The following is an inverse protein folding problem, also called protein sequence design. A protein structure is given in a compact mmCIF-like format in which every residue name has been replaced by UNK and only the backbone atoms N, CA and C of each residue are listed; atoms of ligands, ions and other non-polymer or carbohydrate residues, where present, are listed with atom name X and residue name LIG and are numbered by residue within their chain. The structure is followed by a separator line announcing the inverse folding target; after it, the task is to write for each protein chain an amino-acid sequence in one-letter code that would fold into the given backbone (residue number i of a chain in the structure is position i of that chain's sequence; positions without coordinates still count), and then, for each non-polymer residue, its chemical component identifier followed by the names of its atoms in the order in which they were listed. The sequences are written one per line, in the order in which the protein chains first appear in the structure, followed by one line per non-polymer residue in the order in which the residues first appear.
data_IF_650543588811
#
_entry.id   IF_650543588811
#
_cell.length_a   1.000
_cell.length_b   1.000
_cell.length_c   1.000
_cell.angle_alpha   90.00
_cell.angle_beta   90.00
_cell.angle_gamma   90.00
#
_symmetry.space_group_name_H-M   'P 1'
#
loop_
_entity.id
_entity.type
_entity.pdbx_description
1 polymer ?
#
# COMPACT_ATOMS: atom_id res chain seq x y z
N UNK A 1 11.59 19.13 -13.15
CA UNK A 1 11.07 17.48 -13.39
C UNK A 1 10.75 16.96 -12.32
N UNK A 2 11.43 17.32 -10.92
CA UNK A 2 10.57 16.78 -9.77
C UNK A 2 9.03 17.01 -9.19
N UNK A 3 8.65 17.94 -9.92
CA UNK A 3 7.44 18.63 -9.80
C UNK A 3 5.94 17.73 -10.73
N UNK A 4 6.89 17.78 -12.26
CA UNK A 4 6.54 16.49 -13.35
C UNK A 4 6.45 15.53 -12.62
N UNK A 5 7.50 14.78 -12.09
CA UNK A 5 7.15 12.86 -11.40
C UNK A 5 6.31 13.02 -10.05
N UNK A 6 6.36 14.44 -9.62
CA UNK A 6 5.11 14.42 -8.48
C UNK A 6 3.39 14.26 -8.79
N UNK A 7 3.37 15.00 -9.89
CA UNK A 7 2.24 15.45 -10.60
C UNK A 7 1.60 14.24 -11.17
N UNK A 8 2.85 13.07 -12.15
CA UNK A 8 2.62 11.98 -12.79
C UNK A 8 2.25 10.45 -11.66
N UNK A 9 2.77 10.62 -10.15
CA UNK A 9 2.21 10.11 -9.30
C UNK A 9 1.88 10.73 -8.56
N UNK A 10 1.03 11.55 -8.10
CA UNK A 10 -0.15 12.02 -7.87
C UNK A 10 -1.68 11.42 -8.51
N UNK A 11 -1.57 11.45 -10.02
CA UNK A 11 -2.64 11.37 -10.67
C UNK A 11 -2.48 9.42 -10.54
N UNK A 12 -1.28 8.82 -11.00
CA UNK A 12 -1.23 7.76 -10.86
C UNK A 12 -1.71 6.90 -9.24
N UNK A 13 -1.84 7.50 -8.10
CA UNK A 13 -2.29 7.57 -6.70
C UNK A 13 -3.32 7.23 -6.95
N UNK A 14 -4.42 7.72 -7.47
CA UNK A 14 -5.76 7.69 -7.30
C UNK A 14 -6.04 6.45 -8.31
N UNK A 15 -5.56 6.52 -9.31
CA UNK A 15 -5.95 5.32 -10.43
C UNK A 15 -6.37 6.24 -11.38
N UNK A 16 -5.72 6.04 -12.65
CA UNK A 16 -6.11 7.09 -14.50
C UNK A 16 -7.54 6.67 -14.39
N UNK A 17 -7.79 5.73 -14.04
CA UNK A 17 -9.10 5.15 -14.42
C UNK A 17 -10.32 5.79 -13.80
N UNK A 18 -10.09 5.82 -12.45
CA UNK A 18 -10.81 6.99 -11.34
C UNK A 18 -11.06 8.33 -12.14
N UNK A 19 -10.27 8.79 -12.41
CA UNK A 19 -10.09 10.15 -13.14
C UNK A 19 -10.52 9.71 -14.52
N UNK A 20 -10.09 9.21 -14.90
CA UNK A 20 -11.08 9.21 -16.34
C UNK A 20 -12.43 9.16 -16.23
N UNK A 21 -13.39 7.88 -15.46
CA UNK A 21 -14.30 7.79 -14.86
C UNK A 21 -15.02 8.97 -14.62
N UNK A 22 -14.25 10.02 -13.81
CA UNK A 22 -15.00 11.12 -13.10
C UNK A 22 -15.08 12.31 -14.41
N UNK A 23 -14.07 12.16 -14.95
CA UNK A 23 -14.06 13.51 -16.11
C UNK A 23 -15.08 13.12 -17.42
N UNK A 24 -15.30 11.62 -17.69
CA UNK A 24 -15.94 10.99 -18.87
C UNK A 24 -16.71 10.36 -18.61
N UNK A 25 -18.24 10.70 -18.55
CA UNK A 25 -19.65 10.67 -17.92
C UNK A 25 -19.91 9.40 -18.88
N UNK A 26 -19.77 9.86 -20.22
CA UNK A 26 -20.23 7.95 -21.25
C UNK A 26 -19.58 6.84 -21.25
N UNK A 27 -18.44 7.05 -19.82
CA UNK A 27 -17.45 5.37 -20.63
C UNK A 27 -18.58 4.45 -20.19
N UNK A 28 -18.86 3.47 -20.84
CA UNK A 28 -19.68 2.95 -21.39
C UNK A 28 -19.59 1.48 -20.14
N UNK A 29 -20.09 0.68 -20.62
CA UNK A 29 -20.08 -0.99 -19.77
C UNK A 29 -19.03 -1.66 -19.20
N UNK A 30 -17.64 -1.27 -20.39
CA UNK A 30 -16.38 -1.64 -20.30
C UNK A 30 -15.78 -0.56 -19.12
N UNK A 31 -15.89 0.49 -18.69
CA UNK A 31 -15.63 1.50 -17.78
C UNK A 31 -15.32 0.87 -16.23
N UNK A 32 -17.00 0.48 -16.08
CA UNK A 32 -17.51 -0.77 -14.75
C UNK A 32 -16.40 -1.65 -14.46
N UNK A 33 -16.31 -2.91 -15.73
CA UNK A 33 -14.91 -3.60 -15.70
C UNK A 33 -13.88 -3.40 -15.17
N UNK A 34 -13.36 -2.26 -15.41
CA UNK A 34 -11.98 -1.86 -15.72
C UNK A 34 -11.69 -1.06 -14.23
N UNK A 35 -13.20 -0.38 -13.52
CA UNK A 35 -12.78 0.21 -12.22
C UNK A 35 -13.05 -0.76 -10.98
N UNK A 36 -13.45 -2.14 -11.55
CA UNK A 36 -13.75 -3.03 -10.59
C UNK A 36 -12.11 -4.11 -10.40
N UNK A 37 -11.28 -3.91 -11.62
CA UNK A 37 -10.23 -4.23 -11.74
C UNK A 37 -8.96 -3.43 -11.42
N UNK A 38 -9.44 -2.47 -11.04
CA UNK A 38 -8.40 -1.61 -10.29
C UNK A 38 -8.59 -1.44 -8.13
N UNK A 39 -10.45 -1.82 -8.13
CA UNK A 39 -10.36 -1.72 -6.56
C UNK A 39 -10.13 -2.90 -6.19
N UNK A 40 -8.98 -2.70 -5.70
CA UNK A 40 -8.15 -3.71 -4.71
C UNK A 40 -8.76 -4.03 -3.49
N UNK A 41 -9.88 -4.82 -3.17
CA UNK A 41 -10.34 -4.83 -2.34
C UNK A 41 -11.62 -6.77 -2.38
N UNK A 42 -11.48 -7.09 -1.31
CA UNK A 42 -12.74 -8.86 -1.77
C UNK A 42 -14.28 -8.06 -1.68
N UNK A 43 -14.48 -6.64 -0.87
CA UNK A 43 -15.64 -6.04 -0.89
C UNK A 43 -16.23 -5.31 -2.30
N UNK A 44 -16.92 -5.43 -2.82
CA UNK A 44 -17.74 -4.84 -3.45
C UNK A 44 -17.93 -3.24 -3.10
N UNK A 45 -17.26 -2.31 -2.53
CA UNK A 45 -17.98 -1.15 -1.75
C UNK A 45 -18.36 -0.51 -2.44
N UNK A 46 -19.79 -0.60 -3.17
CA UNK A 46 -20.54 0.30 -3.90
C UNK A 46 -21.02 1.70 -2.77
N UNK A 47 -20.02 2.61 -3.01
CA UNK A 47 -20.23 3.95 -2.36
C UNK A 47 -21.67 4.13 -2.87
N UNK A 48 -22.17 4.70 -4.07
CA UNK A 48 -23.07 5.00 -4.53
C UNK A 48 -23.28 4.41 -5.74
N UNK A 49 -24.70 4.29 -5.46
CA UNK A 49 -25.36 3.59 -7.34
C UNK A 49 -24.75 3.79 -8.35
N UNK A 50 -23.98 4.92 -8.71
CA UNK A 50 -23.63 5.47 -10.32
C UNK A 50 -22.09 5.42 -9.87
N UNK A 51 -21.50 4.58 -10.85
CA UNK A 51 -19.99 4.67 -10.87
C UNK A 51 -19.23 6.16 -10.90
N UNK A 52 -19.82 7.13 -11.54
CA UNK A 52 -19.44 8.68 -11.69
C UNK A 52 -19.34 9.10 -10.26
N UNK A 53 -20.35 9.07 -9.42
CA UNK A 53 -20.17 9.44 -8.64
C UNK A 53 -19.86 8.85 -7.10
N UNK A 54 -19.20 7.51 -7.13
CA UNK A 54 -18.47 7.33 -6.40
C UNK A 54 -16.82 7.31 -7.27
N UNK A 55 -16.69 7.68 -8.29
CA UNK A 55 -15.37 8.15 -8.86
C UNK A 55 -15.08 9.49 -8.41
N UNK A 56 -16.28 10.57 -8.44
CA UNK A 56 -15.85 11.86 -8.05
C UNK A 56 -15.88 12.28 -7.40
N UNK A 57 -16.76 11.15 -5.68
CA UNK A 57 -16.11 11.24 -4.01
C UNK A 57 -15.12 10.76 -3.81
N UNK A 58 -14.48 9.57 -4.42
CA UNK A 58 -12.76 9.67 -4.30
C UNK A 58 -11.98 10.28 -4.70
N UNK A 59 -12.07 11.06 -6.12
CA UNK A 59 -11.18 12.29 -6.40
C UNK A 59 -11.29 13.36 -5.17
N UNK A 60 -12.64 14.13 -5.22
CA UNK A 60 -13.36 14.70 -3.83
C UNK A 60 -12.39 14.96 -2.63
N UNK A 61 -12.48 13.63 -2.21
CA UNK A 61 -11.56 12.86 -0.75
C UNK A 61 -10.35 13.72 -0.57
N UNK A 62 -9.41 12.83 -2.42
CA UNK A 62 -8.25 12.51 -2.46
C UNK A 62 -7.29 13.97 -2.82
N UNK A 63 -8.56 15.20 -3.37
CA UNK A 63 -7.83 16.44 -3.27
C UNK A 63 -7.93 17.14 -2.22
N UNK A 64 -8.79 17.06 -1.23
CA UNK A 64 -9.40 17.80 0.52
C UNK A 64 -7.85 17.06 0.65
N UNK A 65 -7.98 16.05 0.96
CA UNK A 65 -6.55 15.59 1.74
C UNK A 65 -5.53 16.10 1.67
N UNK A 66 -5.13 16.43 -0.13
CA UNK A 66 -4.11 16.89 -0.69
C UNK A 66 -3.74 18.21 -0.14
N UNK A 67 -4.83 19.06 -0.36
CA UNK A 67 -4.65 20.81 -0.05
C UNK A 67 -4.37 20.81 1.48
N UNK A 68 -5.39 19.85 2.34
CA UNK A 68 -5.10 20.19 3.94
C UNK A 68 -3.59 20.17 4.15
N UNK A 69 -2.98 18.49 4.14
CA UNK A 69 -1.86 18.07 3.73
C UNK A 69 -0.28 19.58 3.39
N UNK A 70 -1.00 20.16 2.24
CA UNK A 70 -0.13 20.68 1.96
C UNK A 70 -0.09 22.24 2.62
N UNK A 71 -1.20 22.60 2.97
CA UNK A 71 -1.38 24.36 4.03
C UNK A 71 -0.94 23.35 5.55
N UNK A 72 -0.90 22.41 6.25
CA UNK A 72 -0.40 21.95 7.34
C UNK A 72 1.09 22.26 7.22
N UNK A 73 1.46 21.62 6.50
CA UNK A 73 3.09 21.52 6.35
C UNK A 73 3.55 23.02 5.62
N UNK A 74 2.94 23.78 4.97
CA UNK A 74 3.54 25.34 5.08
C UNK A 74 3.44 26.00 6.81
N UNK A 75 2.19 25.77 7.66
CA UNK A 75 1.86 26.35 8.67
C UNK A 75 3.50 25.24 9.51
N UNK A 76 3.64 24.25 9.16
CA UNK A 76 4.81 23.92 9.91
C UNK A 76 6.41 24.35 9.08
N UNK A 77 6.20 25.34 8.57
CA UNK A 77 7.75 26.20 7.59
C UNK A 77 8.33 25.99 6.64
N UNK A 78 7.70 24.74 6.03
CA UNK A 78 8.29 24.37 4.68
C UNK A 78 7.67 25.17 3.81
N UNK A 79 8.71 25.22 2.56
CA UNK A 79 8.54 25.82 1.28
C UNK A 79 7.38 25.37 0.57
N UNK A 80 6.75 26.56 0.21
CA UNK A 80 5.97 26.43 -1.27
C UNK A 80 5.77 25.32 -1.53
N UNK A 81 7.19 25.31 -2.49
CA UNK A 81 7.34 23.93 -3.47
C UNK A 81 7.79 22.50 -2.97
N UNK A 82 8.20 22.88 -1.60
CA UNK A 82 8.56 21.31 -0.84
C UNK A 82 7.22 20.81 -0.16
N UNK A 83 6.14 21.28 -0.06
CA UNK A 83 5.25 21.72 0.70
C UNK A 83 4.01 20.53 -0.14
N UNK A 84 4.07 21.24 -1.18
CA UNK A 84 3.24 20.98 -2.34
C UNK A 84 3.90 19.46 -2.96
N UNK A 85 4.94 19.52 -3.16
CA UNK A 85 5.51 18.15 -3.60
C UNK A 85 5.67 16.91 -1.92
N UNK A 86 6.10 17.53 -1.24
CA UNK A 86 5.39 16.08 -0.11
C UNK A 86 3.69 15.56 -0.12
N UNK A 87 3.10 16.62 -0.33
CA UNK A 87 1.58 16.66 -0.02
C UNK A 87 1.49 15.29 -0.94
N UNK A 88 1.86 15.90 -2.39
CA UNK A 88 1.26 14.73 -3.46
C UNK A 88 2.03 13.48 -3.15
N UNK A 89 3.27 13.20 -2.35
CA UNK A 89 3.89 12.18 -2.07
C UNK A 89 3.51 11.53 -1.08
N UNK A 90 3.09 12.14 -0.29
CA UNK A 90 2.30 11.44 0.82
C UNK A 90 0.89 10.84 0.71
N UNK A 91 0.46 11.59 0.42
CA UNK A 91 -1.27 11.24 0.06
C UNK A 91 -1.28 10.00 -1.05
N UNK A 92 -0.48 10.25 -2.29
CA UNK A 92 0.09 9.09 -2.93
C UNK A 92 0.87 7.81 -2.58
N UNK A 93 0.96 8.01 -1.87
CA UNK A 93 1.76 6.80 -1.26
C UNK A 93 3.21 6.50 -2.02
N UNK A 94 3.54 7.72 -1.97
CA UNK A 94 4.93 7.49 -3.46
C UNK A 94 6.06 7.85 -3.07
N UNK A 95 6.37 8.19 -2.19
CA UNK A 95 7.91 7.81 -0.84
C UNK A 95 8.83 9.07 -1.64
N UNK A 96 8.81 9.79 -2.46
CA UNK A 96 9.83 10.64 -2.67
C UNK A 96 9.68 12.11 -2.36
N UNK A 97 10.76 12.67 -1.82
CA UNK A 97 11.37 13.82 -1.46
C UNK A 97 11.96 14.71 -2.43
N UNK A 98 12.09 16.13 -2.07
CA UNK A 98 12.46 17.12 -2.74
C UNK A 98 14.33 16.98 -2.49
N UNK A 99 14.18 16.53 -1.51
CA UNK A 99 15.75 16.50 -1.44
C UNK A 99 16.35 15.00 -0.83
N UNK A 100 17.87 14.29 -1.09
CA UNK A 100 18.30 13.21 -1.29
C UNK A 100 18.37 12.59 0.39
N UNK A 101 18.35 13.10 1.45
CA UNK A 101 17.91 12.34 2.54
C UNK A 101 16.54 12.34 2.83
N UNK A 102 15.97 12.47 1.84
CA UNK A 102 14.25 12.27 2.10
C UNK A 102 13.74 12.96 2.83
N UNK A 103 12.72 12.28 4.20
CA UNK A 103 12.29 13.49 4.61
C UNK A 103 12.98 13.92 6.17
N UNK A 104 14.08 13.33 6.34
CA UNK A 104 15.35 13.47 7.15
C UNK A 104 15.64 14.94 6.94
N UNK A 105 15.93 15.45 6.19
CA UNK A 105 16.52 16.77 5.86
C UNK A 105 15.99 17.78 5.70
N UNK A 106 14.62 17.65 6.88
CA UNK A 106 13.46 18.63 7.26
C UNK A 106 13.77 18.59 8.46
N UNK A 107 14.49 17.99 9.15
CA UNK A 107 14.80 18.15 10.84
C UNK A 107 13.63 18.77 11.71
N UNK A 108 12.40 18.43 11.38
CA UNK A 108 11.39 19.53 11.89
C UNK A 108 10.03 18.14 12.67
N UNK A 109 10.30 18.38 13.62
CA UNK A 109 9.03 16.98 14.67
C UNK A 109 7.77 17.37 14.10
N UNK A 110 6.78 18.74 13.85
CA UNK A 110 5.91 18.89 13.53
C UNK A 110 5.63 18.40 11.45
N UNK A 111 6.72 18.24 11.02
CA UNK A 111 6.64 18.27 9.66
C UNK A 111 6.77 16.52 9.45
N UNK A 112 7.27 15.85 10.06
CA UNK A 112 7.36 14.43 10.52
C UNK A 112 5.67 13.83 11.18
N UNK A 113 5.22 14.35 12.30
CA UNK A 113 4.25 13.96 12.83
C UNK A 113 3.12 14.57 11.62
N UNK A 114 2.86 15.07 10.74
CA UNK A 114 2.05 15.48 9.72
C UNK A 114 2.12 14.52 8.90
N UNK A 115 3.39 14.46 8.60
CA UNK A 115 3.65 13.31 7.54
C UNK A 115 2.99 12.05 8.13
N UNK A 116 3.23 11.46 9.60
CA UNK A 116 2.73 10.29 9.58
C UNK A 116 1.52 9.98 9.38
N UNK A 117 0.54 11.05 10.32
CA UNK A 117 -0.63 11.17 10.07
C UNK A 117 -1.39 10.88 8.79
N UNK A 118 -0.79 11.47 7.51
CA UNK A 118 -1.49 11.86 6.50
C UNK A 118 -1.09 10.57 5.46
N UNK A 119 0.59 10.31 5.62
CA UNK A 119 0.98 8.53 5.32
C UNK A 119 -0.44 7.48 5.70
N UNK A 120 -0.50 7.68 7.16
CA UNK A 120 -1.60 6.87 7.59
C UNK A 120 -3.26 6.91 7.12
N UNK A 121 -3.45 8.34 6.58
CA UNK A 121 -4.84 8.50 5.65
C UNK A 121 -4.62 7.83 3.91
N UNK A 122 -3.53 7.83 3.81
CA UNK A 122 -2.97 7.50 2.32
C UNK A 122 -3.40 6.05 2.18
N UNK A 123 -2.98 5.31 2.97
CA UNK A 123 -3.04 4.06 3.23
C UNK A 123 -3.99 3.81 3.99
N UNK A 124 -5.43 3.97 4.12
CA UNK A 124 -6.32 3.87 4.41
C UNK A 124 -7.52 4.08 3.48
N UNK A 125 -8.86 3.55 3.58
CA UNK A 125 -10.09 3.09 2.79
C UNK A 125 -10.48 4.86 2.27
N UNK A 126 -10.21 5.33 1.01
CA UNK A 126 -10.75 6.80 0.58
C UNK A 126 -12.27 6.37 0.65
N UNK A 127 -12.92 5.32 0.24
CA UNK A 127 -14.30 4.88 0.14
C UNK A 127 -14.74 5.60 1.52
N UNK A 128 -14.16 4.68 2.68
CA UNK A 128 -14.44 4.73 4.28
C UNK A 128 -14.59 5.86 4.46
N UNK A 129 -13.69 6.74 4.53
CA UNK A 129 -13.55 8.39 4.86
C UNK A 129 -15.18 9.00 4.02
N UNK A 130 -15.01 9.03 3.11
CA UNK A 130 -16.29 9.63 2.25
C UNK A 130 -17.73 8.84 2.81
N UNK A 131 -17.62 7.48 3.01
CA UNK A 131 -18.79 7.33 3.70
C UNK A 131 -18.89 8.24 5.00
N UNK A 132 -17.85 7.92 6.31
CA UNK A 132 -18.18 8.74 7.68
C UNK A 132 -18.33 10.11 6.95
N UNK A 133 -18.11 11.03 6.42
CA UNK A 133 -18.46 12.29 6.24
C UNK A 133 -20.14 12.50 5.46
N UNK A 134 -20.21 11.66 5.16
CA UNK A 134 -22.17 11.31 4.92
C UNK A 134 -22.52 10.71 5.66
N UNK A 135 -22.51 9.52 6.23
CA UNK A 135 -23.08 9.26 7.34
C UNK A 135 -22.70 8.98 8.87
N UNK A 136 -21.65 9.65 9.03
CA UNK A 136 -20.91 10.03 10.57
C UNK A 136 -19.84 8.66 11.09
N UNK A 137 -19.12 9.55 11.51
CA UNK A 137 -17.20 9.30 11.84
C UNK A 137 -17.63 7.28 12.53
N UNK A 138 -18.50 7.31 13.06
CA UNK A 138 -18.80 5.58 13.71
C UNK A 138 -18.66 4.47 12.87
N UNK A 139 -19.19 5.10 11.41
CA UNK A 139 -18.58 3.90 10.15
C UNK A 139 -16.81 3.35 10.19
N UNK A 140 -15.73 4.74 10.09
CA UNK A 140 -14.55 4.36 10.58
C UNK A 140 -14.09 3.59 12.04
N UNK A 141 -14.91 3.41 13.10
CA UNK A 141 -14.32 3.49 14.18
C UNK A 141 -14.96 1.85 14.19
N UNK A 142 -16.05 1.52 13.39
CA UNK A 142 -16.72 0.32 13.20
C UNK A 142 -15.95 -1.03 12.35
N UNK A 143 -15.07 0.07 11.34
CA UNK A 143 -14.98 -0.60 10.34
C UNK A 143 -14.10 -1.90 10.93
N UNK A 144 -14.00 -3.05 10.48
CA UNK A 144 -12.75 -4.30 10.90
C UNK A 144 -11.29 -3.88 10.40
N UNK A 145 -11.37 -3.67 8.64
CA UNK A 145 -9.84 -3.28 7.78
C UNK A 145 -8.66 -2.46 8.56
N UNK A 146 -10.23 -1.27 9.19
CA UNK A 146 -9.55 -0.19 9.60
C UNK A 146 -9.18 -0.02 10.93
N UNK A 147 -9.70 -0.76 11.51
CA UNK A 147 -9.42 -1.27 13.39
C UNK A 147 -7.43 -2.29 13.48
N UNK A 148 -8.13 -3.12 12.58
CA UNK A 148 -6.53 -4.07 12.33
C UNK A 148 -5.52 -3.80 11.72
N UNK A 149 -5.50 -2.63 10.66
CA UNK A 149 -4.76 -1.83 10.03
C UNK A 149 -4.57 -0.61 11.20
N UNK A 150 -4.87 0.00 11.51
CA UNK A 150 -4.32 0.85 13.33
C UNK A 150 -3.58 -0.29 13.86
N UNK A 151 -4.37 -0.79 14.74
CA UNK A 151 -4.12 -2.25 15.63
C UNK A 151 -2.57 -2.70 15.20
N UNK A 152 -2.41 -3.20 13.82
CA UNK A 152 -0.99 -3.82 13.13
C UNK A 152 0.19 -2.66 13.64
N UNK A 153 -0.36 -1.36 13.09
CA UNK A 153 0.58 0.15 13.03
C UNK A 153 0.96 -0.09 14.39
N UNK A 154 0.02 0.30 15.29
CA UNK A 154 0.43 0.84 16.85
C UNK A 154 1.15 -0.28 17.50
N UNK A 155 1.24 -1.58 17.28
CA UNK A 155 1.62 -2.87 18.20
C UNK A 155 2.86 -2.84 17.25
N UNK A 156 3.08 -2.66 16.11
CA UNK A 156 4.29 -3.13 15.36
C UNK A 156 5.63 -1.70 15.77
N UNK A 157 4.82 -0.83 15.92
CA UNK A 157 5.98 0.81 16.39
C UNK A 157 5.99 0.23 17.76
N UNK A 158 5.10 0.15 18.63
CA UNK A 158 5.80 0.04 19.96
C UNK A 158 6.92 -1.36 20.10
N UNK A 159 6.76 -2.19 19.16
CA UNK A 159 7.78 -3.38 19.37
C UNK A 159 8.90 -2.88 18.38
N UNK A 160 8.55 -2.08 17.60
CA UNK A 160 10.41 -1.44 17.18
C UNK A 160 10.74 -0.67 17.77
N UNK A 161 10.30 0.31 18.44
CA UNK A 161 10.67 1.42 19.50
C UNK A 161 11.04 0.63 21.06
N UNK A 162 10.59 -0.44 21.64
CA UNK A 162 11.14 -1.19 22.59
C UNK A 162 12.59 -1.67 22.51
N UNK A 163 12.20 -2.49 21.51
CA UNK A 163 13.74 -2.92 20.57
C UNK A 163 15.27 -1.40 20.17
N UNK A 164 14.48 -0.60 19.56
CA UNK A 164 15.59 0.67 19.25
C UNK A 164 15.78 0.84 20.97
N UNK A 165 15.40 1.10 21.93
CA UNK A 165 15.46 1.71 23.00
C UNK A 165 16.80 0.82 23.78
N UNK A 166 16.39 -0.67 23.78
CA UNK A 166 16.87 -1.95 24.44
C UNK A 166 18.56 -2.01 23.71
N UNK A 167 18.25 -2.07 22.41
CA UNK A 167 19.23 -2.63 21.73
C UNK A 167 20.78 -1.72 21.30
N UNK A 168 20.00 -0.33 20.58
CA UNK A 168 20.95 0.79 20.37
C UNK A 168 20.55 1.93 21.37
N UNK A 169 20.17 1.86 22.55
CA UNK A 169 20.36 2.78 23.46
C UNK A 169 19.85 4.21 23.38
N UNK A 170 18.79 4.45 22.23
CA UNK A 170 17.91 5.23 21.90
C UNK A 170 17.12 5.71 22.96
N UNK A 171 17.00 7.22 22.95
CA UNK A 171 16.00 7.57 24.01
C UNK A 171 14.67 7.23 23.63
N UNK A 172 14.08 7.40 24.88
CA UNK A 172 12.29 6.70 24.48
C UNK A 172 11.56 7.48 23.67
N UNK A 173 11.60 8.91 24.02
CA UNK A 173 10.64 9.71 22.90
C UNK A 173 11.31 9.46 21.39
N UNK A 174 12.84 9.30 20.88
CA UNK A 174 14.03 9.22 19.66
C UNK A 174 12.88 7.94 18.64
N UNK A 175 13.15 7.00 19.91
CA UNK A 175 12.99 5.38 19.36
C UNK A 175 11.53 5.35 19.12
N UNK A 176 10.65 6.06 19.77
CA UNK A 176 9.67 6.33 19.61
C UNK A 176 8.87 7.36 18.30
N UNK A 177 9.94 7.78 18.12
CA UNK A 177 9.39 8.90 17.06
C UNK A 177 9.77 8.16 15.56
N UNK A 178 11.40 7.53 15.75
CA UNK A 178 12.18 6.93 14.39
C UNK A 178 11.06 5.68 13.89
N UNK A 179 10.13 5.07 14.83
CA UNK A 179 9.66 3.81 14.64
C UNK A 179 8.53 4.25 14.32
N UNK A 180 7.71 5.21 14.77
CA UNK A 180 6.66 5.61 14.16
C UNK A 180 6.36 6.04 12.64
N UNK A 181 7.29 7.02 12.43
CA UNK A 181 7.57 7.47 11.08
C UNK A 181 8.21 6.56 10.06
N UNK A 182 9.13 5.15 9.87
CA UNK A 182 9.49 4.35 9.48
C UNK A 182 8.09 3.08 9.27
N UNK A 183 7.47 2.86 10.22
CA UNK A 183 6.39 1.80 10.39
C UNK A 183 4.85 2.46 9.41
N UNK A 184 5.07 3.64 9.79
CA UNK A 184 4.18 4.66 8.75
C UNK A 184 4.10 4.43 7.54
N UNK A 185 5.48 4.77 7.50
CA UNK A 185 6.24 4.90 5.87
C UNK A 185 5.99 3.47 5.24
N UNK A 186 6.53 2.51 5.82
CA UNK A 186 6.70 0.92 5.05
C UNK A 186 5.49 0.45 4.82
N UNK A 187 4.08 0.75 5.93
CA UNK A 187 3.15 -0.08 5.98
C UNK A 187 2.22 0.14 5.14
N UNK A 188 2.20 1.79 5.07
CA UNK A 188 1.43 2.27 3.81
C UNK A 188 2.04 2.20 2.38
N UNK A 189 2.96 1.49 2.40
CA UNK A 189 3.85 1.89 0.53
C UNK A 189 4.73 2.92 0.65
N UNK A 190 4.51 3.79 1.45
CA UNK A 190 4.85 5.48 0.86
C UNK A 190 6.48 5.36 0.83
N UNK A 191 7.32 4.62 1.50
CA UNK A 191 8.90 4.67 1.24
C UNK A 191 9.64 5.68 1.35
N UNK A 192 9.30 7.17 2.41
CA UNK A 192 9.93 8.25 2.86
C UNK A 192 11.01 7.58 4.38
N UNK A 193 11.61 8.22 4.45
CA UNK A 193 12.68 7.94 5.43
C UNK A 193 13.16 9.22 6.23
N UNK A 194 13.21 8.76 7.37
CA UNK A 194 14.15 10.15 8.54
C UNK A 194 15.40 9.27 8.89
N UNK A 195 15.54 7.84 9.05
CA UNK A 195 16.54 7.12 9.08
C UNK A 195 16.96 5.80 8.38
N UNK A 196 18.47 5.39 8.39
CA UNK A 196 18.86 4.39 7.82
C UNK A 196 18.28 3.17 8.38
N UNK A 197 17.64 2.02 7.91
CA UNK A 197 16.89 1.21 9.11
C UNK A 197 17.73 0.20 8.45
N UNK A 198 19.12 0.22 7.95
CA UNK A 198 20.01 -1.10 7.47
C UNK A 198 20.57 -0.84 8.82
N UNK A 199 21.23 0.05 9.66
CA UNK A 199 21.68 0.52 10.62
C UNK A 199 20.84 -0.72 11.98
N UNK A 200 19.31 -0.71 11.52
CA UNK A 200 18.69 -1.02 12.87
C UNK A 200 18.86 -2.30 13.38
N UNK A 201 18.57 -2.94 14.38
CA UNK A 201 18.76 -4.48 15.26
C UNK A 201 17.81 -5.26 14.01
N UNK A 202 18.36 -6.39 13.94
CA UNK A 202 17.64 -7.37 12.89
C UNK A 202 16.29 -7.76 13.29
N UNK A 203 15.79 -7.68 14.75
CA UNK A 203 14.16 -8.33 14.64
C UNK A 203 13.04 -6.72 14.23
N UNK A 204 13.92 -5.41 14.51
CA UNK A 204 13.19 -4.42 13.82
C UNK A 204 13.57 -4.08 12.37
N UNK A 205 14.38 -4.79 11.65
CA UNK A 205 14.33 -5.31 10.46
C UNK A 205 13.12 -6.18 9.67
N UNK A 206 13.56 -7.20 10.66
CA UNK A 206 12.49 -8.61 10.22
C UNK A 206 10.61 -7.90 10.54
N UNK A 207 10.69 -6.93 11.52
CA UNK A 207 9.04 -6.16 11.45
C UNK A 207 8.55 -5.46 9.84
N UNK A 208 10.04 -4.91 9.75
CA UNK A 208 9.77 -4.38 8.47
C UNK A 208 9.27 -5.07 7.11
N UNK A 209 10.13 -6.15 6.51
CA UNK A 209 9.95 -6.76 6.22
C UNK A 209 8.61 -7.33 6.45
N UNK A 210 8.11 -7.67 7.04
CA UNK A 210 6.53 -8.18 7.61
C UNK A 210 5.59 -7.06 6.82
N UNK A 211 5.99 -5.95 6.82
CA UNK A 211 5.14 -5.36 6.66
C UNK A 211 4.79 -4.78 5.36
N UNK A 212 6.32 -4.69 4.82
CA UNK A 212 6.36 -4.76 3.21
C UNK A 212 5.62 -5.77 2.30
N UNK A 213 5.56 -6.99 3.09
CA UNK A 213 4.30 -8.01 2.71
C UNK A 213 2.53 -7.15 2.22
N UNK A 214 2.39 -6.51 3.60
CA UNK A 214 1.26 -6.42 4.02
C UNK A 214 0.42 -5.05 3.19
N UNK A 215 0.77 -3.91 3.52
CA UNK A 215 0.65 -2.55 2.69
C UNK A 215 -1.33 -2.36 3.48
N UNK A 216 -1.35 -1.46 2.68
CA UNK A 216 -2.00 -0.76 3.35
C UNK A 216 -3.90 -1.19 3.05
N UNK A 217 -4.87 -0.55 3.87
CA UNK A 217 -6.47 -0.65 3.43
C UNK A 217 -6.28 -0.89 2.03
N UNK A 218 -7.55 -2.00 1.48
CA UNK A 218 -8.52 -1.87 0.23
C UNK A 218 -9.02 -0.32 -0.08
N UNK A 219 -8.79 -0.20 -0.95
CA UNK A 219 -9.03 0.96 -1.72
C UNK A 219 -8.10 2.25 -1.34
N UNK A 220 -7.22 2.15 -0.55
CA UNK A 220 -6.25 3.08 -0.61
C UNK A 220 -5.24 3.43 -2.01
N UNK A 221 -4.14 4.26 -1.51
CA UNK A 221 -3.46 4.69 -2.87
C UNK A 221 -1.66 3.92 -2.65
N UNK A 222 -1.83 3.03 -0.79
CA UNK A 222 -0.87 1.81 -1.06
C UNK A 222 -0.81 0.59 -2.19
N UNK A 223 0.20 -0.12 -2.20
CA UNK A 223 0.43 -0.82 -2.20
C UNK A 223 0.71 -2.09 -1.93
N UNK A 224 1.04 -2.87 -2.03
CA UNK A 224 0.98 -4.46 -1.27
C UNK A 224 -0.08 -5.08 -1.24
N UNK A 225 0.36 -6.20 -0.75
CA UNK A 225 -1.22 -7.01 -0.87
C UNK A 225 -2.31 -7.05 -0.26
N UNK A 226 -2.88 -5.49 0.82
CA UNK A 226 -4.09 -5.58 1.37
C UNK A 226 -4.03 -6.28 2.58
N UNK A 227 -4.46 -5.50 3.76
CA UNK A 227 -4.99 -5.74 5.20
C UNK A 227 -6.24 -6.65 5.36
N UNK A 228 -7.27 -6.43 4.13
CA UNK A 228 -8.12 -6.89 4.22
C UNK A 228 -7.80 -8.52 3.27
N UNK A 229 -7.00 -8.40 2.59
CA UNK A 229 -6.73 -9.96 2.51
C UNK A 229 -6.10 -11.04 3.23
N UNK A 230 -5.31 -10.24 4.22
CA UNK A 230 -4.50 -10.62 5.23
C UNK A 230 -5.15 -11.24 6.36
N UNK A 231 -6.62 -10.17 6.52
CA UNK A 231 -7.74 -10.45 7.48
C UNK A 231 -8.50 -12.07 6.80
N UNK A 232 -8.98 -11.61 5.36
CA UNK A 232 -9.10 -13.28 4.66
C UNK A 232 -8.25 -14.03 4.94
N UNK A 233 -7.24 -14.65 4.74
CA UNK A 233 -6.51 -15.22 4.98
C UNK A 233 -6.25 -16.18 6.40
N UNK A 234 -6.04 -14.88 7.47
CA UNK A 234 -6.07 -15.35 8.83
C UNK A 234 -7.47 -16.23 9.02
N UNK A 235 -8.32 -15.49 8.85
CA UNK A 235 -9.73 -16.11 9.28
C UNK A 235 -9.93 -17.58 8.47
N UNK A 236 -9.26 -17.65 7.13
CA UNK A 236 -9.56 -18.85 6.42
C UNK A 236 -9.03 -20.46 7.08
N UNK A 237 -7.68 -19.73 8.00
CA UNK A 237 -7.25 -20.80 8.61
C UNK A 237 -8.26 -20.80 10.03
N UNK A 238 -8.58 -20.46 10.30
CA UNK A 238 -9.86 -20.34 11.69
C UNK A 238 -10.69 -21.37 10.83
N UNK A 239 -11.21 -20.84 9.87
CA UNK A 239 -12.41 -21.84 9.35
C UNK A 239 -11.87 -23.10 9.28
N UNK A 240 -10.40 -23.61 8.54
CA UNK A 240 -10.33 -24.96 8.40
C UNK A 240 -10.00 -25.87 10.17
N UNK A 241 -9.73 -25.09 10.79
CA UNK A 241 -9.35 -25.51 11.82
C UNK A 241 -10.81 -26.04 12.89
N UNK A 242 -11.63 -25.15 12.62
CA UNK A 242 -13.10 -25.50 13.03
C UNK A 242 -13.76 -26.26 12.67
N UNK A 243 -13.62 -26.33 11.45
CA UNK A 243 -14.08 -27.43 10.27
C UNK A 243 -13.42 -28.97 11.24
N UNK A 244 -11.70 -28.78 10.87
CA UNK A 244 -11.64 -30.29 11.73
C UNK A 244 -11.81 -30.55 12.94
N UNK A 245 -12.24 -29.67 13.74
CA UNK A 245 -12.94 -30.09 14.86
C UNK A 245 -14.33 -30.32 15.67
N UNK A 246 -15.27 -29.77 14.83
CA UNK A 246 -16.49 -29.96 14.32
C UNK A 246 -17.04 -30.34 13.03
N UNK A 247 -16.89 -31.63 12.46
CA UNK A 247 -17.28 -31.85 10.97
C UNK A 247 -18.41 -31.75 10.71
N UNK A 248 -19.22 -31.81 11.59
CA UNK A 248 -20.77 -31.15 11.38
C UNK A 248 -21.22 -29.52 11.34
N UNK A 249 -19.98 -28.84 11.38
CA UNK A 249 -19.99 -27.38 11.63
C UNK A 249 -19.71 -26.84 9.83
N UNK A 250 -20.62 -26.19 9.91
CA UNK A 250 -20.43 -24.84 8.35
C UNK A 250 -19.98 -23.99 8.88
N UNK A 251 -18.27 -24.04 8.58
CA UNK A 251 -17.79 -22.74 8.99
C UNK A 251 -17.90 -21.77 8.06
N UNK A 252 -18.15 -20.34 8.12
CA UNK A 252 -17.87 -19.11 7.06
C UNK A 252 -16.84 -18.10 7.13
N UNK A 253 -15.81 -17.84 5.92
CA UNK A 253 -15.24 -16.83 6.36
C UNK A 253 -15.93 -15.75 6.48
N UNK A 254 -16.20 -15.06 7.61
CA UNK A 254 -17.04 -13.79 7.62
C UNK A 254 -16.47 -12.80 7.47
N UNK A 255 -16.80 -10.97 7.20
CA UNK A 255 -16.26 -9.90 7.20
C UNK A 255 -16.93 -9.04 7.50
N UNK A 256 -17.29 -8.18 8.43
CA UNK A 256 -18.19 -7.08 8.79
C UNK A 256 -19.46 -7.38 8.72
N UNK A 257 -19.76 -8.38 9.51
CA UNK A 257 -20.83 -9.89 9.69
C UNK A 257 -21.45 -10.04 8.41
N UNK A 258 -20.54 -10.00 7.37
CA UNK A 258 -21.50 -10.57 5.78
C UNK A 258 -20.46 -12.10 5.69
N UNK A 259 -21.37 -13.55 5.20
CA UNK A 259 -20.37 -14.51 5.13
C UNK A 259 -19.98 -13.85 3.50
N UNK A 260 -18.22 -14.06 3.64
CA UNK A 260 -17.62 -14.23 1.98
C UNK A 260 -17.66 -15.14 1.42
N UNK A 261 -18.10 -15.19 0.05
CA UNK A 261 -18.29 -16.24 -0.69
C UNK A 261 -17.01 -17.32 -0.60
N UNK A 262 -17.28 -18.43 -1.25
CA UNK A 262 -15.89 -19.41 -1.12
C UNK A 262 -15.05 -19.24 -2.40
N UNK A 263 -15.79 -18.54 -3.32
CA UNK A 263 -14.99 -18.13 -4.62
C UNK A 263 -14.07 -16.50 -4.37
N UNK A 264 -14.61 -16.13 -3.06
CA UNK A 264 -13.40 -14.78 -2.48
C UNK A 264 -12.53 -15.34 -2.37
N UNK A 265 -12.38 -16.26 -0.93
CA UNK A 265 -11.48 -16.90 -0.51
C UNK A 265 -10.60 -17.28 -0.97
N UNK A 266 -11.03 -18.15 -1.90
CA UNK A 266 -10.05 -18.82 -2.85
C UNK A 266 -9.26 -18.01 -3.60
N UNK A 267 -9.98 -16.91 -4.28
CA UNK A 267 -9.46 -15.98 -5.03
C UNK A 267 -8.18 -15.19 -4.10
N UNK A 268 -8.14 -14.91 -3.13
CA UNK A 268 -7.43 -14.52 -2.47
C UNK A 268 -6.21 -15.19 -2.26
N UNK A 269 -6.30 -16.47 -1.80
CA UNK A 269 -5.36 -17.45 -1.49
C UNK A 269 -4.73 -17.88 -2.75
N UNK A 270 -5.29 -17.57 -3.91
CA UNK A 270 -4.49 -17.83 -5.44
C UNK A 270 -3.35 -16.52 -5.21
N UNK A 271 -4.03 -15.17 -4.97
CA UNK A 271 -3.61 -14.44 -5.39
C UNK A 271 -2.33 -14.13 -4.10
N UNK A 272 -2.17 -14.72 -3.29
CA UNK A 272 -1.18 -15.00 -2.17
C UNK A 272 -0.08 -15.61 -2.17
N UNK A 273 -0.61 -17.03 -3.17
CA UNK A 273 0.27 -17.84 -3.70
C UNK A 273 1.02 -17.32 -4.79
N UNK A 274 0.61 -16.70 -5.91
CA UNK A 274 0.84 -16.12 -6.80
C UNK A 274 2.13 -15.21 -6.59
N UNK A 275 1.75 -14.11 -5.70
CA UNK A 275 2.58 -12.91 -5.01
C UNK A 275 3.20 -13.40 -4.62
N UNK A 276 3.39 -14.58 -3.87
CA UNK A 276 4.86 -15.21 -3.27
C UNK A 276 5.82 -15.62 -3.94
N UNK A 277 5.15 -16.28 -4.88
CA UNK A 277 5.65 -17.23 -6.31
C UNK A 277 6.49 -16.00 -7.27
N UNK A 278 6.38 -15.48 -7.76
CA UNK A 278 6.28 -13.97 -8.50
C UNK A 278 7.69 -13.09 -7.80
N UNK A 279 7.45 -12.81 -6.30
CA UNK A 279 8.64 -12.37 -5.43
C UNK A 279 10.00 -12.96 -5.39
N UNK A 280 9.69 -14.80 -5.29
CA UNK A 280 10.81 -15.58 -5.35
C UNK A 280 11.30 -15.95 -6.41
N UNK A 281 10.62 -15.71 -7.86
CA UNK A 281 11.37 -15.85 -9.26
C UNK A 281 12.26 -14.74 -9.51
N UNK A 282 11.46 -12.85 -9.16
CA UNK A 282 12.47 -11.99 -9.21
C UNK A 282 13.49 -12.06 -8.20
N UNK A 283 13.72 -13.06 -7.18
CA UNK A 283 14.93 -12.83 -6.43
C UNK A 283 15.61 -14.04 -6.56
N UNK A 284 15.43 -14.46 -7.46
CA UNK A 284 15.72 -15.54 -8.53
C UNK A 284 16.70 -15.44 -9.08
N UNK A 285 16.62 -14.31 -10.08
CA UNK A 285 16.62 -13.32 -11.60
C UNK A 285 17.45 -12.43 -10.83
N UNK A 286 17.63 -11.62 -9.54
CA UNK A 286 18.52 -11.17 -8.82
C UNK A 286 19.71 -11.55 -8.00
N UNK A 287 19.22 -12.82 -7.60
CA UNK A 287 20.65 -13.45 -7.40
C UNK A 287 21.18 -14.13 -8.72
N UNK A 288 21.07 -14.22 -9.35
CA UNK A 288 21.91 -14.75 -10.94
C UNK A 288 22.61 -13.54 -11.30
N UNK A 289 22.19 -12.58 -10.95
CA UNK A 289 23.03 -11.04 -11.67
C UNK A 289 24.06 -10.56 -10.41
N UNK A 290 24.18 -11.71 -9.27
CA UNK A 290 24.90 -11.78 -8.11
C UNK A 290 24.78 -10.51 -6.60
N UNK A 291 23.38 -10.60 -6.81
CA UNK A 291 22.97 -9.98 -5.56
C UNK A 291 23.00 -11.16 -4.38
N UNK A 292 23.07 -10.73 -2.77
CA UNK A 292 23.27 -11.77 -2.08
C UNK A 292 21.72 -12.22 -1.92
N UNK A 293 21.30 -12.89 -1.57
CA UNK A 293 20.34 -13.55 -1.69
C UNK A 293 18.91 -13.01 -0.31
N UNK A 294 19.30 -12.28 0.66
CA UNK A 294 18.72 -11.57 1.53
C UNK A 294 18.35 -10.43 0.44
N UNK A 295 19.16 -9.66 -0.12
CA UNK A 295 19.08 -8.44 -0.79
C UNK A 295 17.98 -8.63 -1.93
N UNK A 296 18.58 -9.55 -2.40
CA UNK A 296 16.86 -9.81 -3.36
C UNK A 296 15.90 -10.46 -3.80
N UNK A 297 15.52 -11.32 -2.08
CA UNK A 297 14.52 -11.36 -1.65
C UNK A 297 13.94 -10.17 -1.18
N UNK A 298 14.43 -9.38 -0.58
CA UNK A 298 13.76 -7.93 -0.20
C UNK A 298 13.82 -6.95 -1.27
N UNK A 299 14.16 -7.03 -2.26
CA UNK A 299 14.23 -5.87 -3.89
C UNK A 299 13.14 -6.81 -4.27
N UNK A 300 12.81 -8.25 -4.36
CA UNK A 300 11.46 -8.76 -4.85
C UNK A 300 10.42 -8.34 -4.14
N UNK A 301 10.47 -8.44 -3.10
CA UNK A 301 9.26 -8.24 -2.45
C UNK A 301 8.50 -6.52 -2.11
N UNK A 302 10.07 -5.94 -2.53
CA UNK A 302 9.76 -4.48 -2.41
C UNK A 302 9.36 -4.06 -3.67
N UNK A 303 9.64 -4.60 -4.83
CA UNK A 303 9.36 -4.28 -5.88
C UNK A 303 7.70 -4.66 -6.19
N UNK A 304 7.10 -5.90 -5.91
CA UNK A 304 5.86 -6.56 -5.66
C UNK A 304 5.25 -5.72 -4.78
N UNK A 305 5.64 -5.43 -3.41
CA UNK A 305 4.87 -4.35 -2.39
C UNK A 305 4.50 -2.56 -3.05
N UNK A 306 5.33 -2.27 -4.25
CA UNK A 306 5.50 -0.77 -4.38
C UNK A 306 5.91 -0.34 -3.30
N UNK A 307 6.69 -0.81 -2.22
CA UNK A 307 6.89 0.16 -1.45
C UNK A 307 8.36 0.86 -1.32
N UNK A 308 9.17 0.59 -2.61
CA UNK A 308 9.87 1.76 -2.51
C UNK A 308 11.15 1.65 -1.83
N UNK A 309 11.49 0.58 -0.61
CA UNK A 309 12.60 0.62 0.19
C UNK A 309 12.97 -0.47 -0.32
N UNK A 310 14.45 -0.32 0.12
CA UNK A 310 15.71 -1.60 -0.02
C UNK A 310 16.72 -1.43 0.81
N UNK A 311 17.46 -2.87 0.81
CA UNK A 311 18.38 -3.05 1.98
C UNK A 311 19.59 -3.17 1.29
N UNK A 312 20.28 -2.71 2.10
CA UNK A 312 21.88 -3.53 1.62
C UNK A 312 22.32 -3.24 0.31
N UNK A 313 22.86 -3.68 -0.25
CA UNK A 313 23.34 -3.30 -1.74
C UNK A 313 22.86 -2.70 -2.67
N UNK A 314 21.82 -3.12 -2.79
CA UNK A 314 20.34 -2.34 -3.33
C UNK A 314 20.04 -1.73 -3.11
N UNK A 315 20.43 -0.73 -2.02
CA UNK A 315 20.40 0.62 -1.72
C UNK A 315 20.35 1.45 -2.89
N UNK A 316 21.37 1.49 -3.57
CA UNK A 316 21.94 2.30 -4.47
C UNK A 316 21.38 1.55 -6.21
N UNK A 317 20.41 1.32 -6.23
CA UNK A 317 19.53 1.63 -7.41
C UNK A 317 20.61 1.99 -8.54
N UNK A 318 21.20 2.81 -8.83
CA UNK A 318 22.38 3.19 -9.81
C UNK A 318 23.00 1.86 -10.31
N UNK A 319 23.66 1.66 -9.21
CA UNK A 319 24.21 0.49 -8.87
C UNK A 319 24.41 -1.07 -9.82
N UNK A 320 22.99 -1.07 -10.00
CA UNK A 320 22.41 -2.41 -10.25
C UNK A 320 22.59 -2.79 -11.78
N UNK A 321 22.65 -4.05 -11.85
CA UNK A 321 22.35 -4.41 -13.44
C UNK A 321 21.65 -4.00 -14.42
N UNK A 322 21.74 -4.36 -15.50
CA UNK A 322 20.41 -3.59 -16.27
C UNK A 322 19.25 -4.55 -16.13
N UNK A 323 19.52 -5.98 -16.69
CA UNK A 323 18.56 -7.31 -16.20
C UNK A 323 17.87 -6.94 -14.97
N UNK A 324 18.33 -7.42 -13.87
CA UNK A 324 18.07 -6.31 -12.29
C UNK A 324 17.03 -5.16 -12.52
N UNK A 325 17.40 -3.86 -12.83
CA UNK A 325 16.42 -3.64 -13.16
C UNK A 325 15.39 -3.33 -13.79
N UNK A 326 15.38 -3.71 -15.06
CA UNK A 326 14.46 -4.31 -15.55
C UNK A 326 13.48 -5.74 -15.31
N UNK A 327 13.71 -6.34 -14.35
CA UNK A 327 13.08 -7.16 -13.77
C UNK A 327 11.94 -6.55 -12.35
N UNK A 328 12.51 -5.66 -12.22
CA UNK A 328 12.26 -4.61 -10.59
C UNK A 328 11.22 -4.04 -11.76
N UNK A 329 11.29 -3.34 -12.48
CA UNK A 329 10.49 -2.36 -13.55
C UNK A 329 9.17 -3.85 -13.66
N UNK A 330 9.32 -4.88 -14.02
CA UNK A 330 8.34 -5.64 -14.48
C UNK A 330 7.33 -6.06 -13.38
N UNK A 331 7.80 -6.52 -12.07
CA UNK A 331 7.44 -6.61 -11.09
C UNK A 331 6.70 -5.47 -10.08
N UNK A 332 7.33 -4.10 -10.62
CA UNK A 332 6.39 -2.76 -9.80
C UNK A 332 5.12 -2.45 -10.58
N UNK A 333 5.36 -3.18 -11.96
CA UNK A 333 4.00 -2.72 -13.05
C UNK A 333 3.14 -4.17 -12.52
N UNK A 334 3.66 -5.48 -12.65
CA UNK A 334 2.77 -6.44 -11.56
C UNK A 334 1.78 -6.16 -10.66
N UNK A 335 3.13 -5.35 -9.31
CA UNK A 335 2.46 -4.97 -7.92
C UNK A 335 1.35 -4.03 -8.05
N UNK A 336 1.53 -3.07 -9.23
CA UNK A 336 0.50 -2.19 -9.29
C UNK A 336 -0.76 -2.30 -9.55
N UNK A 337 -1.17 -3.17 -11.28
CA UNK A 337 -1.91 -3.40 -11.59
C UNK A 337 -2.55 -4.56 -11.21
N UNK A 338 -2.27 -4.97 -10.26
CA UNK A 338 -2.72 -6.49 -9.67
C UNK A 338 -2.79 -7.96 -10.44
N UNK A 339 -1.96 -8.83 -9.94
CA UNK A 339 -1.02 -9.67 -10.56
C UNK A 339 -2.38 -10.57 -11.70
N UNK A 340 -3.43 -10.70 -11.00
CA UNK A 340 -4.47 -11.22 -12.42
C UNK A 340 -5.07 -10.70 -13.52
N UNK A 341 -5.19 -9.06 -13.40
CA UNK A 341 -5.36 -8.32 -14.50
C UNK A 341 -4.16 -8.18 -15.68
N UNK A 342 -2.72 -8.33 -14.91
CA UNK A 342 -1.55 -8.52 -15.58
C UNK A 342 -1.60 -10.11 -16.63
N UNK A 343 -1.64 -10.79 -15.50
CA UNK A 343 -1.62 -12.23 -16.25
C UNK A 343 -2.77 -12.04 -17.47
N UNK A 344 -4.23 -11.60 -16.97
CA UNK A 344 -4.84 -11.97 -18.66
C UNK A 344 -4.91 -11.17 -19.57
N UNK A 345 -4.33 -10.36 -19.43
CA UNK A 345 -3.61 -9.21 -20.66
C UNK A 345 -2.13 -9.73 -21.47
N UNK A 346 -2.24 -11.03 -20.42
CA UNK A 346 -0.64 -12.23 -21.33
C UNK A 346 -1.42 -12.90 -22.28
N UNK A 347 -2.72 -13.11 -22.22
CA UNK A 347 -3.25 -14.38 -22.62
C UNK A 347 -4.07 -13.88 -23.88
N UNK A 348 -3.47 -14.57 -25.20
CA UNK A 348 -3.87 -14.06 -26.34
C UNK A 348 -5.48 -14.27 -26.73
N UNK A 349 -6.13 -14.74 -26.07
CA UNK A 349 -7.79 -14.86 -25.87
C UNK A 349 -8.07 -13.35 -25.45
N UNK A 350 -7.26 -12.41 -24.72
CA UNK A 350 -7.66 -11.28 -24.27
C UNK A 350 -7.77 -10.06 -25.42
N UNK A 351 -6.95 -10.83 -26.79
CA UNK A 351 -6.83 -9.28 -27.53
C UNK A 351 -7.95 -10.11 -28.90
N UNK A 352 -8.00 -11.27 -28.77
CA UNK A 352 -9.55 -11.66 -29.54
C UNK A 352 -10.95 -11.19 -29.50
N UNK A 353 -10.69 -10.44 -30.90
CA UNK A 353 -12.49 -9.75 -30.51
C UNK A 353 -13.74 -10.67 -30.75
N UNK A 354 -13.97 -11.16 -29.27
CA UNK A 354 -14.52 -12.09 -29.77
C UNK A 354 -15.96 -11.60 -29.47
N UNK A 355 -17.40 -11.57 -30.77
CA UNK A 355 -18.48 -10.56 -29.84
C UNK A 355 -19.47 -11.34 -28.79
N UNK A 356 -18.53 -12.19 -28.19
CA UNK A 356 -19.90 -12.86 -26.81
C UNK A 356 -18.97 -12.51 -25.58
N UNK A 357 -18.67 -10.95 -25.50
CA UNK A 357 -18.86 -10.93 -24.06
C UNK A 357 -20.01 -10.16 -23.51
#
# INVERSE_FOLDING_TARGET
FILWRRITHWVGGLGIIVIYIAMFPQAGSGAAKMFNAEGAGPTEMRVVPRMKSTANALLLMYVFFSVILTTLLLLCGTSLFDAVNLAMSAIATGGFATTNGSAADFHSLPVELVLIIFMLIGGGNFGLYFLAYKKGYKYIIRDTEFRVYLAIYGVITLLVALNLYDAMGWQPGEALRGAAFQISSIMTTTGLSTYNFDEWPAFSQFCIILLMLMGGCGGSTSGGMKVSRVIILWKMVGTIIQEKLHPNSIARVTMESQSQSSTVVYRVARFFFLYVMIALLAACAFNFDGLPVVDSILLGLSCMGNAGVAFGVAYTFYDLPDVTKLVCCLCMIIGRLEIFTFLAMLQPGFWKRNSNW
#
